data_IF_196498499135
#
_entry.id   IF_196498499135
#
_cell.length_a   1.000
_cell.length_b   1.000
_cell.length_c   1.000
_cell.angle_alpha   90.00
_cell.angle_beta   90.00
_cell.angle_gamma   90.00
#
_symmetry.space_group_name_H-M   'P 1'
#
loop_
_entity.id
_entity.type
_entity.pdbx_description
1 polymer ?
#
# COMPACT_ATOMS: atom_id res chain seq x y z
N UNK A 1 5.93 25.79 8.58
CA UNK A 1 6.37 25.12 6.45
C UNK A 1 5.04 24.48 6.49
N UNK A 2 4.55 22.99 7.28
CA UNK A 2 3.48 22.40 6.64
C UNK A 2 2.31 22.30 7.31
N UNK A 3 2.18 23.95 7.95
CA UNK A 3 0.94 23.62 8.97
C UNK A 3 -0.49 24.57 8.06
N UNK A 4 0.25 25.53 7.15
CA UNK A 4 -0.55 25.93 6.15
C UNK A 4 -1.47 25.16 5.37
N UNK A 5 -0.20 23.74 4.52
CA UNK A 5 -0.95 22.96 4.01
C UNK A 5 -2.21 22.52 4.47
N UNK A 6 -1.28 21.89 5.85
CA UNK A 6 -2.88 20.94 6.59
C UNK A 6 -3.99 21.85 6.78
N UNK A 7 -3.75 22.99 6.93
CA UNK A 7 -5.46 23.99 7.00
C UNK A 7 -6.06 24.53 5.52
N UNK A 8 -5.01 24.38 4.56
CA UNK A 8 -5.79 24.42 3.09
C UNK A 8 -6.86 23.30 2.76
N UNK A 9 -6.21 21.93 3.04
CA UNK A 9 -7.01 20.51 2.73
C UNK A 9 -7.40 20.00 4.27
N UNK A 10 -7.96 21.37 5.03
CA UNK A 10 -8.65 20.71 6.74
C UNK A 10 -9.82 19.37 6.49
N UNK A 11 -9.75 19.04 5.92
CA UNK A 11 -10.81 17.90 5.03
C UNK A 11 -10.47 16.82 4.59
N UNK A 12 -9.15 16.47 3.62
CA UNK A 12 -8.93 15.21 2.82
C UNK A 12 -7.43 15.15 3.65
N UNK A 13 -7.73 13.83 4.18
CA UNK A 13 -6.47 13.31 4.10
C UNK A 13 -6.40 12.81 3.46
N UNK A 14 -5.47 13.21 2.70
CA UNK A 14 -4.44 13.18 1.07
C UNK A 14 -3.77 11.65 1.43
N UNK A 15 -3.28 10.97 2.51
CA UNK A 15 -2.20 9.64 2.75
C UNK A 15 -3.68 8.93 2.57
N UNK A 16 -4.59 9.25 2.89
CA UNK A 16 -6.14 7.87 3.20
C UNK A 16 -6.72 8.50 1.98
N UNK A 17 -6.50 8.94 0.87
CA UNK A 17 -7.15 9.04 -0.17
C UNK A 17 -6.22 8.67 -1.42
N UNK A 18 -4.74 8.57 -1.04
CA UNK A 18 -3.98 7.53 -1.92
C UNK A 18 -3.97 6.12 -1.36
N UNK A 19 -3.88 6.07 -0.17
CA UNK A 19 -4.17 4.39 0.66
C UNK A 19 -5.54 3.74 -0.39
N UNK A 20 -6.93 4.49 -0.26
CA UNK A 20 -7.97 4.06 -0.55
C UNK A 20 -7.65 4.22 -2.21
N UNK A 21 -6.92 4.89 -2.80
CA UNK A 21 -6.97 4.65 -4.50
C UNK A 21 -5.89 3.57 -4.82
N UNK A 22 -5.23 3.01 -3.87
CA UNK A 22 -3.99 2.02 -3.95
C UNK A 22 -5.28 0.63 -4.13
N UNK A 23 -5.93 0.79 -2.90
CA UNK A 23 -6.96 -0.33 -2.50
C UNK A 23 -7.75 -0.78 -4.18
N UNK A 24 -8.60 0.44 -4.24
CA UNK A 24 -9.25 0.64 -5.40
C UNK A 24 -8.62 -0.39 -6.68
N UNK A 25 -7.32 -0.13 -7.08
CA UNK A 25 -6.78 -0.01 -8.09
C UNK A 25 -6.19 -1.74 -8.02
N UNK A 26 -5.89 -2.21 -6.52
CA UNK A 26 -6.19 -3.95 -6.20
C UNK A 26 -6.96 -4.69 -7.01
N UNK A 27 -8.16 -4.28 -5.85
CA UNK A 27 -9.34 -4.45 -6.33
C UNK A 27 -9.83 -5.16 -8.08
N UNK A 28 -9.58 -3.81 -8.72
CA UNK A 28 -10.06 -3.67 -9.95
C UNK A 28 -8.80 -5.06 -10.94
N UNK A 29 -7.51 -4.68 -10.59
CA UNK A 29 -6.35 -5.62 -11.04
C UNK A 29 -6.91 -7.21 -10.90
N UNK A 30 -7.54 -7.59 -9.95
CA UNK A 30 -7.58 -9.08 -9.26
C UNK A 30 -9.08 -9.57 -9.75
N UNK A 31 -9.85 -8.47 -9.93
CA UNK A 31 -11.01 -8.76 -10.98
C UNK A 31 -10.89 -8.61 -12.68
N UNK A 32 -9.76 -8.38 -12.97
CA UNK A 32 -9.49 -7.89 -14.82
C UNK A 32 -9.05 -9.47 -14.79
N UNK A 33 -9.40 -10.06 -16.33
CA UNK A 33 -9.17 -11.19 -16.60
C UNK A 33 -7.55 -11.45 -16.57
N UNK A 34 -7.15 -12.73 -16.36
CA UNK A 34 -5.90 -13.38 -16.09
C UNK A 34 -4.78 -12.81 -17.39
N UNK A 35 -5.19 -12.47 -18.74
CA UNK A 35 -4.73 -12.17 -20.31
C UNK A 35 -3.82 -10.79 -19.91
N UNK A 36 -4.60 -9.94 -19.26
CA UNK A 36 -4.01 -8.80 -19.09
C UNK A 36 -2.83 -8.58 -18.47
N UNK A 37 -2.21 -7.56 -19.06
CA UNK A 37 -0.89 -7.09 -18.64
C UNK A 37 -0.61 -7.11 -16.95
N UNK A 38 -1.51 -5.81 -16.54
CA UNK A 38 -1.74 -5.57 -15.44
C UNK A 38 -1.57 -7.11 -14.04
N UNK A 39 -2.65 -7.64 -14.44
CA UNK A 39 -2.55 -9.34 -13.67
C UNK A 39 -1.67 -10.05 -13.59
N UNK A 40 -1.34 -10.39 -14.73
CA UNK A 40 0.27 -10.90 -15.12
C UNK A 40 1.58 -10.21 -14.14
N UNK A 41 1.34 -8.84 -14.15
CA UNK A 41 2.29 -8.15 -13.39
C UNK A 41 2.20 -8.57 -11.80
N UNK A 42 1.12 -8.50 -11.53
CA UNK A 42 0.36 -8.43 -9.65
C UNK A 42 0.78 -9.81 -9.56
N UNK A 43 0.40 -10.68 -10.11
CA UNK A 43 0.82 -12.02 -10.00
C UNK A 43 1.60 -12.81 -10.24
N UNK A 44 2.58 -11.72 -11.07
CA UNK A 44 4.12 -12.61 -11.40
C UNK A 44 5.05 -11.72 -10.44
N UNK A 45 5.96 -12.59 -9.96
CA UNK A 45 7.11 -12.34 -8.72
C UNK A 45 8.07 -12.18 -9.87
N UNK A 46 8.61 -10.63 -10.52
CA UNK A 46 9.61 -10.38 -11.64
C UNK A 46 11.01 -10.79 -10.42
N UNK A 47 11.79 -11.89 -11.15
CA UNK A 47 13.28 -12.38 -10.69
C UNK A 47 14.41 -11.52 -10.97
N UNK A 48 15.24 -11.16 -10.26
CA UNK A 48 16.33 -10.47 -10.48
C UNK A 48 16.28 -9.80 -9.33
N UNK A 49 17.79 -9.17 -9.38
CA UNK A 49 18.24 -7.95 -8.34
C UNK A 49 18.14 -6.80 -8.97
N UNK A 50 17.34 -5.98 -8.10
CA UNK A 50 17.24 -4.50 -8.59
C UNK A 50 18.79 -3.78 -8.52
N UNK A 51 19.30 -2.68 -9.40
CA UNK A 51 20.18 -1.69 -9.40
C UNK A 51 19.55 -0.74 -8.08
N UNK A 52 21.26 -0.35 -7.31
CA UNK A 52 20.72 0.66 -6.59
C UNK A 52 20.54 1.89 -6.96
N UNK A 53 19.60 2.59 -5.85
CA UNK A 53 19.13 3.87 -6.07
C UNK A 53 17.71 3.92 -6.49
N UNK A 54 16.59 2.87 -6.61
CA UNK A 54 14.92 2.73 -6.88
C UNK A 54 14.97 2.58 -5.41
N UNK A 55 13.54 2.99 -5.21
CA UNK A 55 12.67 3.03 -4.05
C UNK A 55 12.46 1.36 -3.96
N UNK A 56 13.32 0.67 -2.02
CA UNK A 56 13.32 -0.69 -1.96
C UNK A 56 11.76 -1.41 -2.26
N UNK A 57 10.95 -0.71 -1.63
CA UNK A 57 9.57 -1.17 -1.55
C UNK A 57 8.79 -1.38 -2.74
N UNK A 58 8.12 -2.37 -3.09
CA UNK A 58 7.45 -2.97 -3.77
C UNK A 58 5.99 -2.19 -3.95
N UNK A 59 5.32 -1.66 -4.78
CA UNK A 59 3.67 -1.08 -4.76
C UNK A 59 2.77 -2.06 -4.22
N UNK A 60 2.86 -3.55 -4.04
CA UNK A 60 2.29 -4.72 -3.56
C UNK A 60 3.09 -4.75 -2.38
N UNK A 61 3.95 -4.40 -2.20
CA UNK A 61 4.32 -4.47 -0.69
C UNK A 61 3.45 -3.46 0.17
N UNK A 62 3.66 -2.24 -0.38
CA UNK A 62 3.12 -1.04 0.19
C UNK A 62 1.66 -1.34 -0.10
N UNK A 63 0.28 -2.08 -0.80
CA UNK A 63 -0.30 -2.45 -0.53
C UNK A 63 -1.16 -3.26 0.50
N UNK A 64 -0.36 -4.12 1.08
CA UNK A 64 0.13 -4.97 1.81
C UNK A 64 0.13 -4.93 3.35
N UNK A 65 1.39 -3.79 3.49
CA UNK A 65 1.08 -2.55 4.57
C UNK A 65 0.07 -2.03 4.79
N UNK A 66 -0.71 -1.38 4.02
CA UNK A 66 -2.12 -0.47 3.93
C UNK A 66 -3.45 -1.80 4.63
N UNK A 67 -3.43 -2.43 4.09
CA UNK A 67 -4.38 -3.79 4.83
C UNK A 67 -3.78 -4.27 5.39
N UNK A 68 -2.54 -4.61 5.74
CA UNK A 68 -2.39 -4.93 7.60
C UNK A 68 -2.60 -4.05 8.43
N UNK A 69 -2.87 -2.81 8.30
CA UNK A 69 -3.50 -1.74 9.12
C UNK A 69 -4.36 -1.83 9.72
N UNK A 70 -5.18 -2.11 8.27
CA UNK A 70 -6.92 -2.48 8.73
C UNK A 70 -6.98 -3.84 9.28
N UNK A 71 -5.93 -4.66 9.69
CA UNK A 71 -6.16 -6.24 9.94
C UNK A 71 -6.48 -7.08 9.37
N UNK A 72 -6.71 -6.90 7.79
CA UNK A 72 -7.59 -7.65 6.98
C UNK A 72 -6.57 -8.61 6.37
N UNK A 73 -7.54 -9.64 6.90
CA UNK A 73 -6.71 -10.94 6.61
C UNK A 73 -7.10 -11.86 5.15
N UNK A 74 -6.96 -13.04 4.44
CA UNK A 74 -7.01 -13.34 3.03
C UNK A 74 -7.90 -12.04 2.21
N UNK A 75 -7.10 -11.12 1.87
CA UNK A 75 -7.19 -9.55 1.05
C UNK A 75 -7.63 -9.80 -0.43
N UNK A 76 -6.54 -11.12 -0.76
CA UNK A 76 -7.00 -11.29 -2.42
C UNK A 76 -8.44 -12.24 -2.27
N UNK A 77 -8.85 -12.43 -1.63
CA UNK A 77 -10.10 -13.44 -1.86
C UNK A 77 -11.14 -12.29 -1.80
N UNK A 78 -11.33 -11.68 -0.71
CA UNK A 78 -12.01 -10.72 -0.68
C UNK A 78 -12.02 -9.81 -1.71
N UNK A 79 -11.12 -9.22 -2.23
CA UNK A 79 -10.92 -8.20 -3.39
C UNK A 79 -11.27 -8.80 -4.56
N UNK A 80 -11.28 -10.32 -4.61
CA UNK A 80 -12.38 -10.93 -6.13
C UNK A 80 -13.78 -10.86 -5.73
N UNK A 81 -14.37 -10.53 -4.91
CA UNK A 81 -15.60 -10.19 -4.44
C UNK A 81 -15.89 -9.04 -4.50
N UNK A 82 -16.90 -8.15 -5.57
CA UNK A 82 -17.05 -6.66 -5.38
C UNK A 82 -17.39 -6.25 -3.91
N UNK A 83 -18.67 -7.12 -3.42
CA UNK A 83 -19.74 -6.76 -2.18
C UNK A 83 -18.48 -6.90 -1.46
N UNK A 84 -17.72 -7.69 -0.80
CA UNK A 84 -16.82 -7.78 0.09
C UNK A 84 -16.06 -6.73 0.21
N UNK A 85 -15.28 -6.39 -1.27
CA UNK A 85 -13.91 -5.74 -1.35
C UNK A 85 -14.73 -4.08 -0.80
N UNK A 86 -16.13 -4.16 -1.32
CA UNK A 86 -16.97 -2.26 -0.89
C UNK A 86 -17.05 -2.37 0.27
N UNK A 87 -17.24 -3.26 1.16
CA UNK A 87 -17.24 -3.28 2.57
C UNK A 87 -15.79 -2.67 3.35
N UNK A 88 -14.64 -3.30 2.54
CA UNK A 88 -13.27 -3.08 3.03
C UNK A 88 -13.28 -2.03 2.42
N UNK A 89 -13.55 -1.39 1.19
CA UNK A 89 -13.53 -0.12 0.89
C UNK A 89 -14.19 0.97 2.07
N UNK A 90 -15.36 0.62 2.15
CA UNK A 90 -16.05 1.80 3.39
C UNK A 90 -15.12 1.91 4.79
N UNK A 91 -14.57 0.39 5.21
CA UNK A 91 -13.77 0.56 6.34
C UNK A 91 -12.34 1.25 6.49
N UNK A 92 -11.90 1.34 5.12
CA UNK A 92 -10.94 2.16 4.86
C UNK A 92 -10.79 4.10 4.96
N UNK A 93 -12.13 4.39 4.72
CA UNK A 93 -12.50 5.56 5.11
C UNK A 93 -12.39 6.14 6.05
N UNK A 94 -12.56 4.90 7.68
CA UNK A 94 -12.59 4.94 8.51
C UNK A 94 -11.68 5.74 9.38
N UNK A 95 -10.41 4.79 8.53
CA UNK A 95 -8.80 5.14 9.02
C UNK A 95 -8.45 6.85 8.30
N UNK A 96 -9.30 7.80 9.37
CA UNK A 96 -8.16 9.13 9.26
C UNK A 96 -7.08 9.03 10.20
N UNK A 97 -5.76 8.93 9.73
CA UNK A 97 -5.10 9.13 10.49
C UNK A 97 -3.72 10.18 9.46
N UNK A 98 -3.44 10.82 10.59
CA UNK A 98 -2.11 11.70 10.01
C UNK A 98 -1.13 10.75 10.18
N UNK A 99 -0.25 11.22 9.07
CA UNK A 99 1.23 10.83 8.92
C UNK A 99 2.14 10.90 10.09
N UNK A 100 1.41 11.72 11.17
CA UNK A 100 3.11 11.81 12.32
C UNK A 100 2.84 10.28 13.23
N UNK A 101 2.37 9.40 12.79
CA UNK A 101 2.70 8.09 13.64
C UNK A 101 4.18 7.25 12.85
N UNK A 102 4.39 7.61 12.02
CA UNK A 102 5.71 6.83 11.44
C UNK A 102 7.22 7.42 11.97
N UNK A 103 7.25 7.09 12.89
CA UNK A 103 8.74 6.95 13.61
C UNK A 103 8.90 5.71 14.01
N UNK A 104 8.71 4.47 13.55
CA UNK A 104 9.09 3.48 14.13
C UNK A 104 9.64 2.33 13.30
N UNK A 105 9.86 2.41 11.99
CA UNK A 105 10.49 1.70 10.84
C UNK A 105 11.85 2.43 9.98
N UNK A 106 11.91 3.20 10.89
CA UNK A 106 13.07 3.68 9.81
C UNK A 106 14.49 3.03 10.78
N UNK A 107 15.36 2.09 9.29
CA UNK A 107 16.47 1.78 10.07
C UNK A 107 16.93 0.21 10.66
N UNK A 108 16.93 -0.88 10.02
CA UNK A 108 17.26 -2.00 10.84
C UNK A 108 17.85 -3.05 9.46
N UNK A 109 18.60 -2.67 8.63
CA UNK A 109 19.69 -3.47 7.62
C UNK A 109 20.77 -2.62 7.21
N UNK A 110 21.75 -2.76 8.57
CA UNK A 110 23.34 -2.94 7.68
C UNK A 110 23.98 -2.37 9.40
N UNK A 111 23.82 -3.74 9.82
CA UNK A 111 25.76 -4.18 9.96
C UNK A 111 25.87 -5.14 10.11
N UNK A 112 26.28 -4.97 8.47
CA UNK A 112 27.34 -5.69 7.85
C UNK A 112 28.86 -5.95 8.82
N UNK A 113 29.15 -6.85 9.51
CA UNK A 113 30.89 -7.05 9.62
C UNK A 113 31.49 -6.48 8.78
N UNK A 114 32.53 -5.73 9.25
CA UNK A 114 33.81 -5.81 8.65
C UNK A 114 35.16 -5.33 9.49
N UNK A 115 35.81 -5.28 9.99
CA UNK A 115 37.22 -4.94 10.71
C UNK A 115 37.33 -4.89 12.14
N UNK A 116 38.21 -5.97 12.48
CA UNK A 116 39.00 -6.11 13.90
C UNK A 116 38.34 -7.25 15.10
#
# INVERSE_FOLDING_TARGET
>A
MNQELKELYRNLDLVAGIRRKRMEWVGHVLRMEQERCARKILEGKPEGRRKGGRQKLRWLDKVEEDLRQLKMKRWRQKASNREEWAVVMKEAKVLRGPYSQWKKYECCTTKSTLFF
#
